data_IF_313289805270
#
_entry.id   IF_313289805270
#
_cell.length_a   1.000
_cell.length_b   1.000
_cell.length_c   1.000
_cell.angle_alpha   90.00
_cell.angle_beta   90.00
_cell.angle_gamma   90.00
#
_symmetry.space_group_name_H-M   'P 1'
#
loop_
_entity.id
_entity.type
_entity.pdbx_description
1 polymer ?
#
# COMPACT_ATOMS: atom_id res chain seq x y z
N UNK A 1 7.49 7.14 7.21
CA UNK A 1 7.36 6.69 8.57
C UNK A 1 7.38 7.55 9.89
N UNK A 2 8.47 8.59 9.61
CA UNK A 2 8.72 9.18 10.62
C UNK A 2 7.63 10.17 10.80
N UNK A 3 6.74 11.08 9.84
CA UNK A 3 5.24 11.18 10.34
C UNK A 3 4.50 10.62 11.22
N UNK A 4 4.35 9.42 11.33
CA UNK A 4 3.96 8.25 11.96
C UNK A 4 4.32 8.51 13.64
N UNK A 5 5.93 8.39 13.45
CA UNK A 5 6.50 8.67 15.05
C UNK A 5 6.52 10.42 15.38
N UNK A 6 6.18 10.95 15.07
CA UNK A 6 5.71 12.21 15.54
C UNK A 6 4.63 12.46 15.90
N UNK A 7 4.02 11.61 15.61
CA UNK A 7 2.60 11.50 15.69
C UNK A 7 1.86 10.24 16.69
N UNK A 8 3.21 9.79 17.47
CA UNK A 8 2.90 9.21 18.48
C UNK A 8 1.76 8.00 17.48
N UNK A 9 2.45 7.61 16.51
CA UNK A 9 1.13 6.34 15.82
C UNK A 9 1.85 5.13 16.20
N UNK A 10 2.02 3.87 16.53
CA UNK A 10 2.95 2.97 16.35
C UNK A 10 2.92 2.52 14.96
N UNK A 11 4.23 2.08 14.50
CA UNK A 11 4.79 1.77 13.17
C UNK A 11 4.35 0.17 13.16
N UNK A 12 4.02 -0.39 12.03
CA UNK A 12 4.20 -2.12 11.66
C UNK A 12 4.76 -2.51 10.50
N UNK A 13 6.01 -2.99 10.70
CA UNK A 13 6.77 -2.93 9.09
C UNK A 13 6.76 -4.61 8.32
N UNK A 14 6.05 -4.46 7.35
CA UNK A 14 5.96 -5.70 6.48
C UNK A 14 7.03 -5.85 5.75
N UNK A 15 8.20 -6.71 5.87
CA UNK A 15 8.78 -7.23 4.52
C UNK A 15 8.07 -7.36 3.52
N UNK A 16 9.35 -6.56 2.12
CA UNK A 16 8.78 -6.99 0.78
C UNK A 16 8.80 -8.47 0.30
N UNK A 17 8.20 -8.94 -0.47
CA UNK A 17 8.39 -10.46 -0.99
C UNK A 17 9.81 -10.75 -1.55
N UNK A 18 10.07 -11.18 -2.15
CA UNK A 18 11.37 -11.61 -2.57
C UNK A 18 11.60 -10.98 -4.30
N UNK A 19 10.39 -11.18 -4.37
CA UNK A 19 10.15 -10.38 -5.88
C UNK A 19 10.21 -8.75 -5.59
N UNK A 20 10.48 -8.09 -4.80
CA UNK A 20 9.93 -6.84 -3.63
C UNK A 20 9.16 -6.27 -4.27
N UNK A 21 7.80 -6.87 -4.60
CA UNK A 21 6.52 -6.26 -4.07
C UNK A 21 5.95 -6.39 -2.86
N UNK A 22 4.92 -5.45 -2.29
CA UNK A 22 4.33 -5.30 -1.69
C UNK A 22 3.75 -6.67 -0.53
N UNK A 23 3.79 -7.10 0.27
CA UNK A 23 3.34 -8.37 1.05
C UNK A 23 1.44 -7.49 1.44
N UNK A 24 0.58 -7.62 0.64
CA UNK A 24 -0.57 -6.79 0.50
C UNK A 24 -1.75 -7.65 1.84
N UNK A 25 -1.51 -9.46 1.69
CA UNK A 25 -2.06 -9.93 2.58
C UNK A 25 -1.20 -10.46 4.04
N UNK A 26 -0.06 -10.11 3.86
CA UNK A 26 0.95 -10.01 5.42
C UNK A 26 0.03 -7.93 6.33
N UNK A 27 0.32 -7.34 5.02
CA UNK A 27 -0.30 -5.76 5.27
C UNK A 27 -1.23 -5.71 6.01
N UNK A 28 -2.48 -6.50 5.48
CA UNK A 28 -4.10 -6.58 5.82
C UNK A 28 -4.09 -7.36 7.58
N UNK A 29 -3.25 -8.20 7.58
CA UNK A 29 -3.08 -8.76 8.74
C UNK A 29 -2.52 -7.73 9.97
N UNK A 30 -1.93 -7.13 9.47
CA UNK A 30 -0.47 -6.17 10.27
C UNK A 30 -1.28 -4.91 10.69
N UNK A 31 -2.13 -4.58 10.03
CA UNK A 31 -2.90 -3.60 10.51
C UNK A 31 -4.58 -3.94 11.10
N UNK A 32 -4.48 -3.81 12.43
CA UNK A 32 -6.38 -4.20 12.79
C UNK A 32 -7.06 -2.76 12.70
N UNK A 33 -6.55 -1.83 12.25
CA UNK A 33 -6.96 -0.23 12.36
C UNK A 33 -6.28 0.88 11.71
N UNK A 34 -6.50 2.02 11.43
CA UNK A 34 -5.27 2.93 11.16
C UNK A 34 -5.15 3.11 9.44
N UNK A 35 -4.10 2.73 9.23
CA UNK A 35 -3.61 3.34 7.97
C UNK A 35 -3.10 1.86 7.69
N UNK A 36 -3.04 1.70 6.02
CA UNK A 36 -2.14 0.63 5.26
C UNK A 36 -1.60 1.75 4.12
N UNK A 37 -0.26 1.57 4.13
CA UNK A 37 0.31 2.84 3.43
C UNK A 37 1.60 1.41 2.19
N UNK A 38 0.96 2.07 0.58
CA UNK A 38 1.46 1.52 -0.09
C UNK A 38 2.24 2.25 -1.30
N UNK A 39 3.37 1.86 -1.11
CA UNK A 39 3.98 3.06 -2.65
C UNK A 39 3.66 1.81 -3.89
N UNK A 40 3.75 2.48 -4.77
CA UNK A 40 3.87 1.80 -6.24
C UNK A 40 3.66 2.66 -7.52
N UNK A 41 4.69 2.46 -8.21
CA UNK A 41 5.88 1.64 -7.96
C UNK A 41 6.46 2.23 -6.76
N UNK A 42 7.30 1.28 -6.13
CA UNK A 42 7.61 1.34 -5.18
C UNK A 42 9.16 1.49 -4.84
N UNK A 43 9.70 3.21 -3.80
CA UNK A 43 10.42 3.54 -3.59
C UNK A 43 11.42 2.68 -2.35
N UNK A 44 12.73 2.46 -2.38
CA UNK A 44 13.91 2.65 -3.23
C UNK A 44 13.68 1.44 -4.67
N UNK A 45 12.95 0.65 -4.70
CA UNK A 45 13.59 -0.73 -5.29
C UNK A 45 12.53 -0.85 -7.26
N UNK A 46 11.95 0.42 -6.84
CA UNK A 46 11.43 0.39 -8.37
C UNK A 46 9.96 -0.33 -8.58
N UNK A 47 10.10 -1.40 -7.58
CA UNK A 47 9.18 -3.07 -8.25
C UNK A 47 7.54 -2.58 -7.94
N UNK A 48 6.64 -3.26 -8.93
CA UNK A 48 5.37 -2.95 -8.53
C UNK A 48 5.05 -3.94 -8.02
N UNK A 49 3.95 -3.83 -6.89
CA UNK A 49 2.73 -4.54 -6.66
C UNK A 49 1.67 -4.89 -7.43
N UNK A 50 1.61 -6.41 -7.84
CA UNK A 50 0.28 -6.82 -8.78
C UNK A 50 -0.81 -5.74 -8.31
N UNK A 51 -1.35 -5.56 -9.32
CA UNK A 51 -2.66 -4.73 -9.40
C UNK A 51 -4.16 -5.46 -9.00
N UNK A 52 -3.84 -6.70 -9.28
CA UNK A 52 -5.06 -7.49 -8.39
C UNK A 52 -5.04 -7.89 -6.63
N UNK A 53 -3.13 -7.55 -6.35
CA UNK A 53 -3.80 -7.94 -5.06
C UNK A 53 -3.79 -6.11 -4.28
N UNK A 54 -3.47 -5.06 -5.30
CA UNK A 54 -4.31 -3.84 -4.74
C UNK A 54 -5.29 -3.60 -4.96
N UNK A 55 -6.21 -4.12 -5.70
CA UNK A 55 -7.49 -4.10 -5.92
C UNK A 55 -8.44 -4.85 -5.12
N UNK A 56 -7.96 -5.84 -4.47
CA UNK A 56 -8.51 -6.30 -2.94
C UNK A 56 -8.23 -5.70 -1.83
N UNK A 57 -7.56 -5.21 -1.61
CA UNK A 57 -6.98 -3.84 -0.37
C UNK A 57 -8.59 -3.71 0.16
N UNK A 58 -9.33 -2.96 -0.37
CA UNK A 58 -10.44 -2.46 -0.01
C UNK A 58 -11.43 -3.25 0.95
N UNK A 59 -11.48 -4.91 0.05
CA UNK A 59 -12.05 -5.78 0.52
C UNK A 59 -11.82 -6.96 1.32
N UNK A 60 -10.03 -6.88 1.74
CA UNK A 60 -9.20 -7.94 2.47
C UNK A 60 -8.98 -7.10 3.64
N UNK A 61 -9.18 -5.70 3.68
CA UNK A 61 -8.65 -5.02 5.31
C UNK A 61 -9.75 -5.42 6.19
N UNK A 62 -9.15 -5.11 7.60
CA UNK A 62 -10.37 -4.55 8.46
C UNK A 62 -10.68 -3.95 8.48
N UNK A 63 -11.99 -3.94 9.15
CA UNK A 63 -13.04 -2.62 9.31
C UNK A 63 -12.13 -1.24 9.91
N UNK A 64 -12.61 0.12 9.80
CA UNK A 64 -11.69 1.34 10.23
C UNK A 64 -10.66 0.91 9.83
N UNK A 65 -9.91 0.40 8.55
CA UNK A 65 -8.70 0.93 8.19
C UNK A 65 -8.83 1.58 6.94
N UNK A 66 -7.94 2.50 6.75
CA UNK A 66 -7.62 3.27 5.58
C UNK A 66 -6.73 2.61 4.89
N UNK A 67 -6.91 2.80 3.05
CA UNK A 67 -5.42 2.45 2.52
C UNK A 67 -5.25 3.89 1.99
N UNK A 68 -3.75 4.16 1.82
CA UNK A 68 -3.32 4.84 1.08
C UNK A 68 -2.51 4.04 0.02
N UNK A 69 -2.67 4.54 -1.33
CA UNK A 69 -1.94 3.96 -2.42
C UNK A 69 -0.80 5.05 -2.77
N UNK A 70 0.65 5.28 -3.29
CA UNK A 70 1.51 6.17 -3.40
C UNK A 70 1.53 6.01 -4.55
N UNK A 71 1.46 6.95 -5.70
CA UNK A 71 1.26 6.59 -7.20
C UNK A 71 2.65 7.92 -7.03
N UNK A 72 3.32 8.10 -6.87
CA UNK A 72 3.97 9.59 -7.11
C UNK A 72 5.25 8.82 -8.55
N UNK A 73 5.66 7.82 -8.82
CA UNK A 73 5.92 7.35 -9.65
C UNK A 73 5.19 6.97 -11.07
N UNK A 74 3.98 6.71 -10.84
CA UNK A 74 2.91 5.89 -12.35
C UNK A 74 3.22 6.35 -13.09
N UNK A 75 3.45 7.55 -13.53
CA UNK A 75 3.81 8.11 -15.14
C UNK A 75 5.08 7.91 -15.97
N UNK A 76 5.96 7.35 -14.60
CA UNK A 76 7.51 6.72 -15.69
C UNK A 76 7.59 4.91 -15.62
N UNK A 77 5.90 4.64 -15.23
CA UNK A 77 6.09 2.91 -15.68
C UNK A 77 5.89 2.82 -17.54
N UNK A 78 5.85 2.19 -17.98
CA UNK A 78 5.31 1.62 -18.56
C UNK A 78 4.03 0.26 -18.89
N UNK A 79 3.87 -0.15 -17.73
CA UNK A 79 2.72 -0.93 -17.52
C UNK A 79 1.72 -0.23 -16.89
N UNK A 80 0.96 -0.31 -17.85
CA UNK A 80 -0.60 0.41 -17.61
C UNK A 80 -1.39 -0.03 -16.42
N UNK A 81 -1.31 -1.60 -16.22
CA UNK A 81 -1.99 -2.30 -14.76
C UNK A 81 -1.23 -2.12 -14.22
N UNK A 82 -0.20 -1.00 -13.57
CA UNK A 82 0.74 -0.74 -12.15
C UNK A 82 -0.30 0.50 -11.18
N UNK A 83 -1.30 1.30 -12.15
CA UNK A 83 -2.30 2.33 -11.84
C UNK A 83 -3.13 1.93 -11.25
N UNK A 84 -4.01 2.36 -9.36
CA UNK A 84 -5.01 1.86 -9.34
C UNK A 84 -5.66 3.11 -9.61
N UNK A 85 -7.03 3.20 -10.54
CA UNK A 85 -7.37 4.10 -10.75
C UNK A 85 -8.14 4.45 -9.83
N UNK A 86 -8.42 4.72 -8.79
CA UNK A 86 -9.25 4.78 -7.10
C UNK A 86 -8.89 5.89 -6.32
N UNK A 87 -9.35 7.04 -6.44
CA UNK A 87 -9.58 7.67 -5.70
C UNK A 87 -11.01 7.34 -5.11
N UNK A 88 -10.75 7.01 -3.99
CA UNK A 88 -12.77 6.44 -2.98
C UNK A 88 -12.16 6.85 -2.03
N UNK A 89 -12.70 8.57 -1.05
CA UNK A 89 -13.05 8.77 -0.22
C UNK A 89 -14.18 7.80 0.67
N UNK A 90 -14.07 6.64 1.60
CA UNK A 90 -14.95 6.58 2.24
C UNK A 90 -15.64 7.34 3.49
N UNK A 91 -16.71 7.91 3.50
CA UNK A 91 -17.21 7.91 4.73
C UNK A 91 -17.67 7.22 5.85
#
# INVERSE_FOLDING_TARGET
MHYATLANRPVRRVPLRADGAHDVAAMCEAAPRGLIYVANPNNPTGTVTPHDALRRLPSDRRPGTTVLVDEAYIEYSTNRRCSTRYVRTWG
#
